data_IF_949730771150
#
_entry.id   IF_949730771150
#
_cell.length_a   1.000
_cell.length_b   1.000
_cell.length_c   1.000
_cell.angle_alpha   90.00
_cell.angle_beta   90.00
_cell.angle_gamma   90.00
#
_symmetry.space_group_name_H-M   'P 1'
#
loop_
_entity.id
_entity.type
_entity.pdbx_description
1 polymer ?
#
# COMPACT_ATOMS: atom_id res chain seq x y z
N UNK A 1 -8.36 24.17 4.52
CA UNK A 1 -8.56 23.28 5.02
C UNK A 1 -7.59 22.86 5.39
N UNK A 2 -6.90 22.32 6.70
CA UNK A 2 -5.66 21.94 6.95
C UNK A 2 -5.42 20.75 6.46
N UNK A 3 -3.95 20.41 5.90
CA UNK A 3 -4.13 18.90 5.48
C UNK A 3 -4.15 17.89 6.00
N UNK A 4 -4.24 17.82 7.30
CA UNK A 4 -4.47 16.55 8.36
C UNK A 4 -5.86 15.98 8.05
N UNK A 5 -7.08 17.22 8.10
CA UNK A 5 -8.19 16.87 8.19
C UNK A 5 -8.77 16.67 6.80
N UNK A 6 -8.46 16.63 5.86
CA UNK A 6 -8.61 16.71 4.53
C UNK A 6 -9.15 15.51 4.12
N UNK A 7 -10.24 15.10 3.56
CA UNK A 7 -10.41 13.15 3.19
C UNK A 7 -10.00 12.98 2.17
N UNK A 8 -9.59 11.63 1.78
CA UNK A 8 -8.75 11.07 0.68
C UNK A 8 -9.50 11.52 -0.36
N UNK A 9 -8.96 11.84 -1.51
CA UNK A 9 -9.81 11.89 -3.02
C UNK A 9 -9.41 10.59 -3.18
N UNK A 10 -10.67 10.17 -3.83
CA UNK A 10 -11.15 8.98 -5.00
C UNK A 10 -10.00 8.81 -6.38
N UNK A 11 -9.82 7.33 -6.64
CA UNK A 11 -9.47 7.29 -7.72
C UNK A 11 -10.22 7.31 -8.99
N UNK A 12 -10.15 8.32 -9.80
CA UNK A 12 -10.98 7.86 -10.91
C UNK A 12 -10.63 7.69 -12.10
N UNK A 13 -11.91 6.65 -12.94
CA UNK A 13 -11.89 5.81 -13.85
C UNK A 13 -11.09 6.12 -15.21
N UNK A 14 -10.14 5.69 -15.94
CA UNK A 14 -9.55 5.91 -17.11
C UNK A 14 -10.81 5.81 -17.93
N UNK A 15 -11.23 7.35 -18.21
CA UNK A 15 -12.19 7.08 -19.47
C UNK A 15 -12.24 8.53 -20.29
N UNK A 16 -12.66 8.53 -21.27
CA UNK A 16 -12.97 10.03 -22.12
C UNK A 16 -13.22 10.92 -21.35
N UNK A 17 -14.14 11.12 -20.66
CA UNK A 17 -15.29 11.93 -20.13
C UNK A 17 -14.44 12.34 -18.91
N UNK A 18 -13.44 11.92 -17.64
CA UNK A 18 -12.46 11.95 -17.04
C UNK A 18 -11.70 12.44 -17.26
N UNK A 19 -10.93 12.14 -18.47
CA UNK A 19 -10.28 12.60 -18.82
C UNK A 19 -10.40 14.84 -19.06
N UNK A 20 -11.60 14.60 -20.32
CA UNK A 20 -11.96 16.08 -20.64
C UNK A 20 -12.06 16.75 -19.56
N UNK A 21 -13.17 16.28 -18.43
CA UNK A 21 -13.19 17.48 -17.25
C UNK A 21 -12.15 17.26 -16.53
N UNK A 22 -11.29 16.84 -16.30
CA UNK A 22 -9.74 17.17 -15.96
C UNK A 22 -8.90 18.09 -16.87
N UNK A 23 -9.04 17.78 -17.84
CA UNK A 23 -8.46 19.25 -18.79
C UNK A 23 -9.52 20.59 -19.12
N UNK A 24 -11.04 20.42 -19.07
CA UNK A 24 -11.62 22.17 -18.48
C UNK A 24 -11.45 22.09 -17.35
N UNK A 25 -11.50 21.44 -16.18
CA UNK A 25 -10.70 22.04 -14.81
C UNK A 25 -9.58 22.92 -14.88
N UNK A 26 -8.89 21.98 -15.59
CA UNK A 26 -7.10 22.40 -15.64
C UNK A 26 -6.96 23.42 -16.44
N UNK A 27 -7.49 24.19 -17.71
CA UNK A 27 -7.74 25.31 -18.15
C UNK A 27 -8.83 26.52 -17.55
N UNK A 28 -10.01 26.39 -16.78
CA UNK A 28 -10.27 26.94 -16.00
C UNK A 28 -9.64 27.59 -14.92
N UNK A 29 -8.58 26.71 -13.97
CA UNK A 29 -8.18 26.96 -13.22
C UNK A 29 -6.78 27.74 -13.19
N UNK A 30 -6.11 28.13 -14.62
CA UNK A 30 -4.71 28.47 -15.39
C UNK A 30 -4.64 30.04 -14.42
N UNK A 31 -5.42 30.87 -14.60
CA UNK A 31 -5.07 32.15 -13.69
C UNK A 31 -5.35 31.58 -12.49
N UNK A 32 -5.55 31.38 -11.69
CA UNK A 32 -5.97 31.02 -10.16
C UNK A 32 -4.67 30.47 -9.56
N UNK A 33 -4.01 29.19 -10.36
CA UNK A 33 -2.56 28.68 -10.43
C UNK A 33 -1.85 29.91 -10.49
N UNK A 34 -1.83 30.12 -11.22
CA UNK A 34 -0.95 31.62 -11.62
C UNK A 34 -1.07 32.79 -10.55
N UNK A 35 -2.00 32.92 -10.02
CA UNK A 35 -2.32 33.67 -8.30
C UNK A 35 -1.80 33.36 -7.36
N UNK A 36 -1.14 32.13 -7.23
CA UNK A 36 -0.90 31.13 -6.55
C UNK A 36 0.81 31.69 -5.21
N UNK A 37 0.84 32.33 -4.17
CA UNK A 37 1.58 33.23 -3.55
C UNK A 37 2.52 31.81 -3.16
N UNK A 38 2.36 31.33 -2.52
CA UNK A 38 3.17 30.35 -1.97
C UNK A 38 2.86 28.89 -2.53
N UNK A 39 3.62 28.11 -2.03
CA UNK A 39 3.46 26.23 -2.08
C UNK A 39 2.66 25.94 -1.52
N UNK A 40 2.10 25.99 -0.50
CA UNK A 40 0.78 25.78 0.70
C UNK A 40 -0.59 26.25 0.09
N UNK A 41 -0.74 26.81 -0.68
CA UNK A 41 -1.93 27.59 -1.46
C UNK A 41 -1.92 27.02 -3.19
N UNK A 42 -0.57 26.70 -3.50
CA UNK A 42 -0.76 25.80 -5.00
C UNK A 42 -1.24 24.64 -4.41
N UNK A 43 -0.93 23.90 -3.54
CA UNK A 43 -1.41 22.54 -3.03
C UNK A 43 -3.04 22.32 -2.67
N UNK A 44 -3.21 23.52 -2.09
CA UNK A 44 -4.80 23.77 -1.99
C UNK A 44 -5.50 23.79 -2.82
N UNK A 45 -5.06 24.81 -3.96
CA UNK A 45 -5.95 24.64 -5.44
C UNK A 45 -5.73 23.35 -5.99
N UNK A 46 -4.67 22.63 -6.04
CA UNK A 46 -4.88 21.41 -6.97
C UNK A 46 -5.32 20.55 -5.76
N UNK A 47 -5.43 20.32 -4.49
CA UNK A 47 -6.77 19.88 -3.90
C UNK A 47 -8.31 20.07 -4.11
N UNK A 48 -8.52 21.15 -4.40
CA UNK A 48 -9.72 21.42 -4.37
C UNK A 48 -9.62 21.29 -5.94
N UNK A 49 -9.11 21.75 -7.04
CA UNK A 49 -9.23 21.43 -8.41
C UNK A 49 -9.30 19.60 -8.62
N UNK A 50 -8.65 18.74 -7.83
CA UNK A 50 -9.35 17.20 -7.72
C UNK A 50 -10.39 16.72 -7.30
N UNK A 51 -11.20 17.69 -6.18
CA UNK A 51 -12.24 17.77 -5.46
C UNK A 51 -13.17 18.72 -6.62
N UNK A 52 -13.17 19.42 -7.04
CA UNK A 52 -14.48 19.80 -8.22
C UNK A 52 -14.82 18.66 -9.26
N UNK A 53 -13.33 18.21 -9.82
CA UNK A 53 -12.94 16.61 -10.59
C UNK A 53 -14.14 15.93 -10.28
N UNK A 54 -13.97 15.38 -9.36
CA UNK A 54 -14.86 14.29 -8.29
C UNK A 54 -16.10 14.75 -8.03
N UNK A 55 -16.65 15.90 -7.73
CA UNK A 55 -18.01 16.45 -7.49
C UNK A 55 -18.75 16.48 -8.73
N UNK A 56 -17.87 16.97 -10.12
CA UNK A 56 -18.48 17.25 -11.18
C UNK A 56 -18.80 15.61 -12.27
N UNK A 57 -17.71 14.26 -11.51
CA UNK A 57 -17.97 13.32 -11.90
C UNK A 57 -19.14 12.47 -11.40
N UNK A 58 -19.85 13.14 -9.82
CA UNK A 58 -20.78 12.30 -9.45
C UNK A 58 -19.96 11.24 -7.99
N UNK A 59 -18.78 11.30 -7.97
CA UNK A 59 -17.74 10.52 -7.34
C UNK A 59 -17.94 10.68 -5.90
N UNK A 60 -18.64 9.60 -5.12
CA UNK A 60 -19.04 10.12 -4.04
C UNK A 60 -17.42 10.03 -2.40
N UNK A 61 -17.20 11.43 -2.32
CA UNK A 61 -16.22 11.63 -1.31
C UNK A 61 -16.20 11.38 0.42
N UNK A 62 -15.69 9.57 0.59
CA UNK A 62 -16.07 9.24 2.20
C UNK A 62 -15.43 10.71 2.49
N UNK A 63 -16.25 11.34 3.66
CA UNK A 63 -15.51 12.34 4.40
C UNK A 63 -15.46 11.54 5.70
N UNK A 64 -13.89 11.00 6.45
CA UNK A 64 -13.91 10.21 7.74
C UNK A 64 -14.50 9.29 7.95
N UNK A 65 -13.97 8.75 9.40
CA UNK A 65 -14.32 7.06 9.48
C UNK A 65 -15.43 6.97 9.15
N UNK A 66 -15.87 6.54 8.45
CA UNK A 66 -17.32 5.48 8.19
C UNK A 66 -17.60 5.24 9.06
N UNK A 67 -19.04 5.99 10.18
CA UNK A 67 -19.85 5.68 11.25
C UNK A 67 -20.99 4.71 10.34
N UNK A 68 -20.28 3.98 10.13
CA UNK A 68 -20.70 2.62 9.15
C UNK A 68 -21.06 1.60 10.72
N UNK A 69 -22.27 1.85 11.30
CA UNK A 69 -23.02 1.12 12.53
C UNK A 69 -22.85 -0.52 12.54
N UNK A 70 -21.90 -0.33 13.41
CA UNK A 70 -21.63 -2.02 14.14
C UNK A 70 -22.10 -3.14 13.42
N UNK A 71 -21.49 -3.28 12.30
CA UNK A 71 -21.84 -4.65 11.38
C UNK A 71 -21.21 -5.74 13.05
N UNK A 72 -21.69 -6.00 13.63
CA UNK A 72 -21.55 -7.65 14.56
C UNK A 72 -20.57 -8.14 13.96
N UNK A 73 -19.45 -8.29 14.41
CA UNK A 73 -18.38 -9.21 14.08
C UNK A 73 -19.08 -10.58 13.19
N UNK A 74 -19.14 -10.05 11.49
CA UNK A 74 -19.76 -10.98 10.76
C UNK A 74 -19.02 -10.94 9.87
N UNK A 75 -18.41 -12.56 9.93
CA UNK A 75 -17.62 -13.32 8.78
C UNK A 75 -17.82 -12.41 7.17
N UNK A 76 -16.86 -11.85 6.93
CA UNK A 76 -16.63 -11.26 5.56
C UNK A 76 -17.12 -11.60 4.10
N UNK A 77 -18.87 -11.55 3.21
CA UNK A 77 -19.14 -11.54 2.45
C UNK A 77 -17.90 -13.04 1.38
N UNK A 78 -16.83 -12.28 1.46
CA UNK A 78 -15.97 -13.02 0.65
C UNK A 78 -15.22 -14.60 0.66
N UNK A 79 -15.08 -14.19 2.07
CA UNK A 79 -14.66 -15.68 3.18
C UNK A 79 -15.42 -16.96 3.18
N UNK A 80 -16.59 -16.61 3.44
CA UNK A 80 -18.28 -17.25 3.25
C UNK A 80 -18.04 -17.86 1.73
N UNK A 81 -17.84 -17.01 0.85
CA UNK A 81 -17.89 -17.84 -0.53
C UNK A 81 -16.88 -18.09 -1.16
N UNK A 82 -15.43 -18.25 -0.51
CA UNK A 82 -13.86 -19.24 -0.70
C UNK A 82 -14.35 -19.92 0.48
N UNK A 83 -14.79 -20.28 1.43
CA UNK A 83 -15.28 -21.60 1.82
C UNK A 83 -16.18 -22.25 1.58
N UNK A 84 -17.62 -22.32 0.91
CA UNK A 84 -18.44 -22.60 0.16
C UNK A 84 -17.91 -23.52 -0.70
N UNK A 85 -17.40 -22.65 -1.47
CA UNK A 85 -16.45 -23.18 -2.51
C UNK A 85 -14.95 -24.59 -2.27
N UNK A 86 -14.48 -24.19 -1.13
CA UNK A 86 -13.66 -25.30 -0.57
C UNK A 86 -14.63 -26.70 -0.38
N UNK A 87 -15.59 -25.95 0.08
CA UNK A 87 -16.91 -27.42 0.59
C UNK A 87 -16.90 -27.91 -0.24
N UNK A 88 -17.61 -27.78 -1.34
CA UNK A 88 -18.05 -28.21 -2.40
C UNK A 88 -17.03 -28.86 -3.16
N UNK A 89 -15.64 -28.94 -3.34
CA UNK A 89 -14.56 -29.18 -3.69
C UNK A 89 -14.14 -30.47 -2.93
N UNK A 90 -14.32 -30.55 -1.45
CA UNK A 90 -14.09 -31.57 -0.37
C UNK A 90 -14.54 -32.55 -0.93
N UNK A 91 -16.05 -32.19 -0.81
CA UNK A 91 -16.67 -33.37 -1.20
C UNK A 91 -16.80 -34.13 -2.40
N UNK A 92 -16.48 -33.64 -3.31
CA UNK A 92 -16.01 -34.54 -4.52
C UNK A 92 -14.74 -34.90 -4.44
N UNK A 93 -13.36 -34.68 -3.71
CA UNK A 93 -12.38 -35.30 -3.56
C UNK A 93 -12.58 -36.45 -2.54
N UNK A 94 -13.54 -36.26 -1.58
CA UNK A 94 -13.74 -37.45 -0.55
C UNK A 94 -14.80 -38.57 -1.21
N UNK A 95 -15.37 -38.05 -2.13
CA UNK A 95 -15.79 -39.82 -3.07
C UNK A 95 -14.78 -40.03 -3.99
N UNK A 96 -14.23 -39.21 -4.43
CA UNK A 96 -13.07 -39.59 -5.93
C UNK A 96 -11.85 -40.53 -4.50
N UNK A 97 -11.54 -40.14 -3.87
CA UNK A 97 -10.38 -40.63 -3.10
C UNK A 97 -10.93 -41.90 -2.61
N UNK A 98 -12.07 -42.14 -2.05
CA UNK A 98 -12.59 -42.93 -1.54
C UNK A 98 -12.59 -44.24 -2.68
N UNK A 99 -13.06 -43.50 -3.92
CA UNK A 99 -13.28 -44.18 -5.13
C UNK A 99 -12.57 -45.54 -5.43
N UNK A 100 -11.14 -44.46 -5.88
CA UNK A 100 -10.09 -44.83 -6.17
C UNK A 100 -9.34 -45.83 -4.74
N UNK A 101 -9.36 -45.35 -3.26
CA UNK A 101 -8.48 -46.47 -2.24
C UNK A 101 -9.88 -47.83 -2.67
N UNK A 102 -10.34 -48.12 -3.11
CA UNK A 102 -11.08 -49.48 -2.73
C UNK A 102 -11.02 -49.81 -4.79
N UNK A 103 -9.56 -49.59 -5.13
CA UNK A 103 -9.93 -50.32 -6.37
C UNK A 103 -11.05 -50.16 -7.48
N UNK A 104 -11.78 -48.72 -7.44
CA UNK A 104 -12.96 -48.87 -8.24
C UNK A 104 -14.27 -49.72 -7.59
N UNK A 105 -13.79 -50.50 -7.03
CA UNK A 105 -15.06 -51.51 -6.09
C UNK A 105 -15.75 -51.03 -5.13
N UNK A 106 -16.64 -50.44 -5.55
CA UNK A 106 -17.45 -49.82 -4.30
C UNK A 106 -18.92 -49.47 -4.34
N UNK A 107 -19.73 -49.38 -3.55
CA UNK A 107 -21.18 -49.61 -3.49
C UNK A 107 -21.67 -48.88 -4.96
N UNK A 108 -23.04 -49.05 -5.49
CA UNK A 108 -23.78 -48.48 -6.32
C UNK A 108 -23.91 -46.80 -6.25
N UNK A 109 -23.94 -46.88 -5.03
CA UNK A 109 -24.84 -45.47 -4.50
C UNK A 109 -23.27 -44.51 -4.73
N UNK A 110 -21.77 -45.03 -4.16
CA UNK A 110 -20.75 -43.76 -4.97
C UNK A 110 -20.76 -44.58 -6.39
N UNK A 111 -20.57 -45.10 -7.22
CA UNK A 111 -20.52 -44.81 -8.47
C UNK A 111 -21.50 -43.93 -9.15
N UNK A 112 -22.28 -43.75 -8.53
CA UNK A 112 -23.39 -43.16 -9.19
C UNK A 112 -22.89 -41.70 -9.03
N UNK A 113 -22.58 -40.94 -7.67
CA UNK A 113 -21.91 -39.77 -7.47
C UNK A 113 -20.70 -39.35 -8.17
N UNK A 114 -19.62 -40.90 -8.22
CA UNK A 114 -18.66 -40.64 -9.08
C UNK A 114 -18.84 -39.97 -10.65
N UNK A 115 -20.23 -41.09 -10.79
CA UNK A 115 -20.93 -40.57 -12.66
C UNK A 115 -20.88 -38.94 -12.79
N UNK A 116 -21.65 -38.42 -11.71
CA UNK A 116 -22.22 -37.22 -11.55
C UNK A 116 -21.14 -35.82 -11.79
N UNK A 117 -19.95 -36.50 -10.87
CA UNK A 117 -18.96 -35.73 -10.64
C UNK A 117 -18.13 -35.45 -12.27
N UNK A 118 -18.39 -36.90 -12.47
CA UNK A 118 -17.70 -36.88 -14.59
C UNK A 118 -18.15 -36.06 -15.50
N UNK A 119 -19.68 -36.32 -15.46
CA UNK A 119 -20.42 -35.77 -16.10
C UNK A 119 -20.36 -33.91 -15.35
N UNK A 120 -20.44 -33.76 -14.58
CA UNK A 120 -19.81 -32.30 -14.20
C UNK A 120 -18.16 -31.71 -14.37
N UNK A 121 -17.95 -32.58 -14.56
CA UNK A 121 -16.46 -32.21 -15.17
C UNK A 121 -16.22 -32.37 -16.81
N UNK A 122 -17.59 -33.04 -17.64
CA UNK A 122 -17.06 -32.95 -18.82
C UNK A 122 -16.38 -34.46 -19.16
N UNK A 123 -15.97 -35.24 -18.41
CA UNK A 123 -15.20 -36.62 -18.66
C UNK A 123 -15.95 -37.61 -18.47
N UNK A 124 -16.18 -38.27 -20.28
CA UNK A 124 -16.93 -39.10 -20.55
C UNK A 124 -16.88 -40.38 -19.75
N UNK A 125 -17.45 -41.28 -19.77
CA UNK A 125 -17.45 -42.64 -18.97
C UNK A 125 -17.09 -43.93 -19.80
N UNK A 126 -17.38 -43.44 -21.11
CA UNK A 126 -16.79 -44.63 -22.07
C UNK A 126 -15.43 -45.05 -23.14
N UNK A 127 -14.79 -43.67 -22.32
CA UNK A 127 -13.27 -43.65 -23.15
C UNK A 127 -12.57 -44.29 -22.13
N UNK A 128 -11.82 -44.97 -23.17
CA UNK A 128 -10.41 -46.09 -22.36
C UNK A 128 -9.95 -45.20 -21.56
N UNK A 129 -9.70 -43.70 -21.73
CA UNK A 129 -8.78 -42.40 -20.67
C UNK A 129 -9.59 -42.32 -19.60
N UNK A 130 -11.18 -42.90 -19.31
CA UNK A 130 -11.41 -42.19 -18.21
C UNK A 130 -11.06 -42.37 -16.73
N UNK A 131 -10.44 -43.25 -16.44
CA UNK A 131 -9.77 -43.37 -15.13
C UNK A 131 -8.88 -42.80 -14.53
N UNK A 132 -7.92 -42.22 -15.90
CA UNK A 132 -6.40 -41.47 -16.40
C UNK A 132 -7.04 -39.88 -16.10
N UNK A 133 -8.08 -39.42 -16.54
CA UNK A 133 -8.81 -38.48 -16.25
C UNK A 133 -9.25 -37.57 -15.32
N UNK A 134 -9.90 -38.92 -14.55
CA UNK A 134 -10.55 -39.14 -13.32
C UNK A 134 -9.53 -38.44 -12.16
N UNK A 135 -8.32 -39.01 -11.87
CA UNK A 135 -7.31 -38.85 -11.46
C UNK A 135 -6.81 -37.48 -11.51
N UNK A 136 -6.18 -37.24 -12.78
CA UNK A 136 -6.03 -35.76 -13.36
C UNK A 136 -6.82 -34.73 -12.31
N UNK A 137 -8.19 -35.07 -12.68
CA UNK A 137 -9.50 -34.17 -12.12
C UNK A 137 -9.67 -34.27 -10.75
N UNK A 138 -9.35 -35.20 -10.04
CA UNK A 138 -8.54 -35.08 -8.40
C UNK A 138 -7.65 -34.61 -7.77
N UNK A 139 -6.33 -34.67 -8.72
CA UNK A 139 -5.54 -33.61 -8.83
C UNK A 139 -5.58 -31.95 -8.33
N UNK A 140 -6.55 -31.91 -9.59
CA UNK A 140 -6.73 -30.63 -9.76
C UNK A 140 -7.77 -29.75 -9.04
N UNK A 141 -8.45 -30.42 -8.63
CA UNK A 141 -9.70 -30.35 -7.22
C UNK A 141 -8.69 -29.98 -5.70
N UNK A 142 -7.81 -31.10 -5.53
CA UNK A 142 -6.81 -30.76 -4.70
C UNK A 142 -6.17 -28.94 -4.52
N UNK A 143 -5.29 -28.96 -6.09
CA UNK A 143 -4.65 -28.19 -6.23
C UNK A 143 -5.39 -26.60 -5.85
N UNK A 144 -6.79 -26.86 -6.39
CA UNK A 144 -7.61 -25.53 -6.47
C UNK A 144 -8.14 -25.41 -5.02
N UNK A 145 -8.19 -26.62 -4.10
CA UNK A 145 -8.58 -25.94 -2.52
C UNK A 145 -7.24 -25.54 -2.16
N UNK A 146 -5.94 -26.55 -2.08
CA UNK A 146 -4.70 -25.68 -1.87
C UNK A 146 -4.87 -24.17 -2.02
N UNK A 147 -5.14 -24.06 -3.17
CA UNK A 147 -4.71 -22.14 -3.95
C UNK A 147 -5.55 -21.66 -3.19
N UNK A 148 -7.35 -21.94 -3.02
CA UNK A 148 -8.68 -21.23 -2.25
C UNK A 148 -8.23 -21.10 -0.87
N UNK A 149 -7.48 -21.96 -0.15
CA UNK A 149 -7.26 -21.90 1.47
C UNK A 149 -5.59 -20.80 1.29
N UNK A 150 -5.22 -20.39 0.28
CA UNK A 150 -3.76 -19.71 0.33
C UNK A 150 -4.44 -18.09 0.30
N UNK A 151 -5.82 -18.19 -0.45
CA UNK A 151 -6.14 -16.87 -0.73
C UNK A 151 -6.87 -16.66 0.38
N UNK A 152 -7.35 -17.49 1.02
CA UNK A 152 -8.08 -16.81 2.25
C UNK A 152 -7.17 -16.82 3.60
N UNK A 153 -5.69 -17.45 3.69
CA UNK A 153 -4.81 -16.84 4.44
C UNK A 153 -4.01 -15.44 4.15
N UNK A 154 -4.04 -15.58 2.29
CA UNK A 154 -3.54 -13.78 2.39
C UNK A 154 -4.38 -12.78 2.75
N UNK A 155 -5.56 -13.21 2.40
CA UNK A 155 -6.99 -11.86 2.65
C UNK A 155 -7.08 -11.69 4.40
N UNK A 156 -6.87 -12.70 5.35
CA UNK A 156 -7.33 -12.78 6.12
C UNK A 156 -5.93 -11.63 7.15
N UNK A 157 -4.85 -12.44 6.42
CA UNK A 157 -3.34 -11.27 6.84
C UNK A 157 -3.35 -9.90 6.49
N UNK A 158 -3.91 -9.59 5.28
CA UNK A 158 -4.19 -8.59 4.61
C UNK A 158 -5.10 -7.21 5.83
N UNK A 159 -5.91 -8.59 6.30
CA UNK A 159 -7.23 -7.51 7.38
C UNK A 159 -6.97 -7.30 7.98
N UNK A 160 -5.76 -8.29 9.00
CA UNK A 160 -5.10 -8.15 10.23
C UNK A 160 -3.82 -6.73 9.74
N UNK A 161 -3.34 -6.75 8.67
CA UNK A 161 -2.67 -5.63 8.74
C UNK A 161 -3.42 -4.21 8.71
N UNK A 162 -4.15 -4.51 8.13
CA UNK A 162 -5.13 -3.18 8.40
C UNK A 162 -5.55 -2.38 9.28
N UNK A 163 -5.82 -3.68 10.21
CA UNK A 163 -6.59 -3.32 11.60
C UNK A 163 -5.62 -2.85 12.40
N UNK A 164 -4.23 -3.40 12.23
CA UNK A 164 -2.74 -3.08 13.03
C UNK A 164 -1.98 -1.76 12.80
N UNK A 165 -2.30 -1.39 11.42
CA UNK A 165 -1.96 -0.30 10.85
C UNK A 165 -3.08 1.34 11.26
N UNK A 166 -4.14 0.44 11.44
CA UNK A 166 -4.83 1.80 12.04
C UNK A 166 -5.27 1.98 13.46
N UNK A 167 -5.06 1.03 13.87
CA UNK A 167 -4.56 0.54 15.52
C UNK A 167 -3.39 1.33 15.70
N UNK A 168 -1.84 1.07 14.78
CA UNK A 168 -0.82 2.51 15.30
C UNK A 168 -1.04 3.70 14.79
N UNK A 169 -1.74 4.19 13.70
CA UNK A 169 -2.50 5.59 13.58
C UNK A 169 -3.06 5.93 14.67
N UNK A 170 -4.09 5.48 15.35
CA UNK A 170 -5.07 5.58 16.40
C UNK A 170 -4.54 5.37 17.26
N UNK A 171 -4.08 4.69 18.19
CA UNK A 171 -3.08 4.77 19.42
C UNK A 171 -1.79 3.00 19.57
N UNK A 172 -0.83 4.34 19.48
CA UNK A 172 0.10 3.64 18.96
C UNK A 172 0.77 2.70 20.19
N UNK A 173 0.31 3.25 21.56
CA UNK A 173 0.50 2.25 22.64
C UNK A 173 -0.26 0.85 22.67
N UNK A 174 -1.44 0.71 22.60
CA UNK A 174 -1.93 -0.59 22.43
C UNK A 174 -1.68 -1.09 21.33
N UNK A 175 -1.33 -0.66 19.84
CA UNK A 175 -0.60 -1.41 18.78
C UNK A 175 0.49 -2.29 20.05
N UNK A 176 1.89 -1.33 20.02
CA UNK A 176 2.76 -2.10 20.83
C UNK A 176 2.30 -2.95 22.29
N UNK A 177 1.60 -2.78 22.97
CA UNK A 177 0.84 -4.08 24.40
C UNK A 177 0.76 -4.95 23.36
N UNK A 178 0.14 -5.16 21.93
CA UNK A 178 -0.56 -6.32 21.18
C UNK A 178 0.83 -6.94 20.65
N UNK A 179 1.97 -6.44 20.35
CA UNK A 179 2.86 -6.91 19.92
C UNK A 179 3.97 -7.65 20.95
N UNK A 180 3.85 -7.13 22.40
CA UNK A 180 4.19 -7.64 23.48
C UNK A 180 3.44 -8.92 23.67
N UNK A 181 4.37 -10.24 23.78
CA UNK A 181 3.69 -11.67 24.31
C UNK A 181 3.02 -11.27 25.81
N UNK A 182 2.05 -12.24 25.85
CA UNK A 182 1.82 -12.19 27.70
C UNK A 182 3.14 -12.37 28.23
N UNK A 183 3.92 -11.62 28.04
CA UNK A 183 4.77 -12.02 29.50
C UNK A 183 4.18 -12.26 30.95
N UNK A 184 3.99 -13.27 31.66
CA UNK A 184 3.69 -13.29 32.96
C UNK A 184 4.52 -11.53 33.16
N UNK A 185 3.28 -11.51 34.25
CA UNK A 185 3.21 -10.06 34.70
C UNK A 185 4.72 -9.41 34.93
N UNK A 186 5.47 -8.73 33.95
CA UNK A 186 6.39 -7.90 34.18
C UNK A 186 7.21 -8.01 35.66
N UNK A 187 7.74 -8.61 36.27
CA UNK A 187 8.11 -7.98 37.68
C UNK A 187 8.85 -6.71 37.62
N UNK A 188 7.68 -5.94 38.36
CA UNK A 188 7.77 -4.14 37.85
C UNK A 188 9.20 -4.07 38.41
N UNK A 189 10.02 -3.79 36.81
CA UNK A 189 11.24 -2.91 36.92
C UNK A 189 10.50 -1.74 36.48
N UNK A 190 10.59 -1.54 38.46
CA UNK A 190 10.45 0.41 38.18
C UNK A 190 11.19 1.30 37.35
N UNK A 191 10.30 2.20 36.53
CA UNK A 191 10.74 2.72 35.67
C UNK A 191 11.98 3.75 36.54
N UNK A 192 13.53 3.34 35.55
CA UNK A 192 14.28 3.94 35.81
C UNK A 192 14.08 5.46 36.67
N UNK A 193 14.96 5.79 37.15
CA UNK A 193 14.92 6.86 38.48
C UNK A 193 14.89 8.10 37.46
N UNK A 194 13.90 9.46 37.25
CA UNK A 194 14.37 10.62 36.82
C UNK A 194 16.35 10.88 36.78
N UNK A 195 16.37 11.02 37.64
CA UNK A 195 17.79 11.29 37.61
C UNK A 195 18.78 10.92 36.79
N UNK A 196 18.31 9.55 37.08
CA UNK A 196 19.52 8.62 36.35
C UNK A 196 19.42 8.22 34.40
N UNK A 197 17.87 8.47 34.28
CA UNK A 197 17.60 8.89 33.13
C UNK A 197 18.16 10.05 32.30
N UNK A 198 17.95 11.14 33.39
CA UNK A 198 19.00 12.77 32.76
C UNK A 198 20.11 12.90 33.08
N UNK A 199 20.95 12.20 33.70
CA UNK A 199 22.10 12.02 34.07
C UNK A 199 22.52 11.42 32.63
N UNK A 200 21.89 10.26 32.31
CA UNK A 200 22.78 9.46 31.06
C UNK A 200 22.83 10.37 29.67
N UNK A 201 21.20 10.79 29.29
CA UNK A 201 21.30 12.11 28.12
C UNK A 201 22.14 13.05 28.61
N UNK A 202 22.20 13.48 29.90
CA UNK A 202 22.70 14.89 30.02
C UNK A 202 24.59 14.40 29.68
N UNK A 203 25.04 13.41 29.98
CA UNK A 203 26.57 13.31 29.58
C UNK A 203 26.51 13.09 28.23
N UNK A 204 25.35 12.63 27.35
CA UNK A 204 25.65 12.23 25.89
C UNK A 204 25.11 13.82 25.45
N UNK A 205 24.25 14.84 25.35
CA UNK A 205 23.84 15.59 24.52
C UNK A 205 23.42 16.65 25.04
N UNK A 206 23.80 16.84 27.18
CA UNK A 206 23.83 18.02 27.73
C UNK A 206 25.06 18.91 27.96
N UNK A 207 26.02 18.11 27.76
CA UNK A 207 27.58 18.54 27.32
C UNK A 207 27.40 19.77 26.16
N UNK A 208 27.32 20.89 25.98
CA UNK A 208 28.18 21.70 24.87
C UNK A 208 29.56 21.16 25.01
N UNK A 209 29.86 20.35 24.06
CA UNK A 209 31.54 20.16 23.58
C UNK A 209 31.72 21.06 21.92
N UNK A 210 32.55 21.80 22.39
CA UNK A 210 33.41 22.37 21.28
C UNK A 210 34.08 20.94 20.37
N UNK A 211 33.32 21.06 19.20
CA UNK A 211 33.88 20.15 17.59
C UNK A 211 35.33 20.59 17.51
N UNK A 212 36.25 20.09 17.47
CA UNK A 212 37.39 19.53 17.35
C UNK A 212 37.76 20.23 15.88
N UNK A 213 37.52 21.50 15.46
CA UNK A 213 37.65 21.92 14.14
C UNK A 213 38.81 21.47 13.24
N UNK A 214 39.70 20.90 13.64
CA UNK A 214 41.23 20.78 13.43
C UNK A 214 41.67 19.29 13.09
N UNK A 215 40.90 18.62 13.38
CA UNK A 215 40.70 16.84 13.70
C UNK A 215 41.55 16.71 12.34
N UNK A 216 42.38 15.70 12.38
CA UNK A 216 43.19 14.67 10.76
C UNK A 216 42.03 14.70 10.25
N UNK A 217 41.42 13.87 10.19
CA UNK A 217 40.07 13.29 9.13
C UNK A 217 39.63 14.58 8.49
N UNK A 218 39.15 15.89 9.03
CA UNK A 218 38.59 17.05 8.30
C UNK A 218 39.59 17.58 7.05
N UNK A 219 40.99 17.70 7.62
CA UNK A 219 42.12 18.01 6.66
C UNK A 219 42.18 16.78 5.58
N UNK A 220 41.81 15.65 5.90
CA UNK A 220 42.07 14.29 4.67
C UNK A 220 40.72 14.44 3.71
N UNK A 221 40.01 14.77 4.80
CA UNK A 221 38.44 14.87 3.58
C UNK A 221 38.65 15.87 2.93
N UNK A 222 38.82 17.24 3.53
CA UNK A 222 39.46 18.75 2.52
C UNK A 222 40.21 18.52 1.61
N UNK A 223 41.38 17.91 1.65
CA UNK A 223 42.56 17.57 1.24
C UNK A 223 42.03 16.59 -0.21
N UNK A 224 40.89 15.59 0.20
CA UNK A 224 40.29 14.81 -0.71
C UNK A 224 39.59 15.14 -1.78
N UNK A 225 38.99 16.41 -1.16
CA UNK A 225 37.74 16.90 -1.77
C UNK A 225 37.93 18.18 -2.97
N UNK A 226 39.57 18.23 -2.72
CA UNK A 226 40.13 19.88 -2.96
C UNK A 226 40.12 20.08 -4.38
N UNK A 227 40.69 18.54 -5.20
CA UNK A 227 40.11 18.55 -6.73
C UNK A 227 38.47 18.42 -7.34
N UNK A 228 37.55 18.86 -6.57
CA UNK A 228 36.45 18.52 -7.41
C UNK A 228 35.90 19.52 -6.61
N UNK A 229 35.07 19.93 -8.12
CA UNK A 229 34.60 21.29 -8.70
C UNK A 229 33.40 20.78 -7.76
N UNK A 230 32.68 22.01 -7.05
CA UNK A 230 31.79 23.01 -6.03
C UNK A 230 30.66 21.79 -6.69
N UNK A 231 29.61 21.36 -6.53
CA UNK A 231 28.30 21.55 -7.02
C UNK A 231 27.73 22.75 -7.45
N UNK A 232 27.12 22.71 -8.64
CA UNK A 232 26.56 24.23 -9.11
C UNK A 232 25.65 24.23 -8.60
N UNK A 233 25.08 25.55 -8.31
CA UNK A 233 23.50 26.29 -7.64
C UNK A 233 22.70 25.42 -8.66
N UNK A 234 21.85 24.66 -8.23
CA UNK A 234 20.45 23.71 -8.16
C UNK A 234 19.22 24.76 -8.74
N UNK A 235 19.15 25.62 -10.17
CA UNK A 235 18.36 25.70 -10.51
C UNK A 235 16.93 25.21 -10.75
N UNK A 236 15.86 24.60 -10.47
CA UNK A 236 14.90 23.97 -10.64
C UNK A 236 13.64 24.53 -11.92
N UNK A 237 13.64 24.45 -12.95
CA UNK A 237 13.08 24.68 -14.15
C UNK A 237 11.80 23.82 -14.36
N UNK A 238 10.77 24.88 -15.42
CA UNK A 238 9.85 23.61 -15.75
C UNK A 238 9.73 22.14 -16.19
N UNK A 239 10.99 22.40 -16.89
CA UNK A 239 11.41 21.35 -17.55
C UNK A 239 11.43 19.57 -16.15
N UNK A 240 12.29 20.50 -15.79
CA UNK A 240 12.43 19.27 -14.57
C UNK A 240 11.44 19.05 -13.57
N UNK A 241 10.30 19.92 -13.21
CA UNK A 241 8.81 19.62 -12.62
C UNK A 241 8.44 18.69 -14.16
N UNK A 242 8.19 18.94 -15.44
CA UNK A 242 7.50 18.42 -16.23
C UNK A 242 8.35 16.63 -16.32
N UNK A 243 9.39 16.87 -16.24
CA UNK A 243 10.02 15.40 -16.13
C UNK A 243 9.86 14.64 -14.74
N UNK A 244 9.73 14.76 -14.14
CA UNK A 244 9.53 14.44 -12.87
C UNK A 244 8.21 14.03 -12.63
N UNK A 245 7.42 14.81 -13.00
CA UNK A 245 5.72 14.62 -13.07
C UNK A 245 5.71 13.07 -13.50
N UNK A 246 6.20 13.15 -15.10
CA UNK A 246 5.97 12.00 -15.93
C UNK A 246 6.02 10.48 -15.61
N UNK A 247 7.46 10.55 -14.90
CA UNK A 247 7.42 9.50 -14.59
C UNK A 247 7.19 8.57 -13.19
N UNK A 248 6.76 9.76 -12.38
CA UNK A 248 5.52 9.42 -11.34
C UNK A 248 4.22 8.77 -11.61
N UNK A 249 4.06 7.28 -10.71
CA UNK A 249 3.12 6.68 -11.15
C UNK A 249 1.88 7.64 -9.86
N UNK A 250 0.92 7.07 -11.14
CA UNK A 250 -0.76 7.89 -11.00
C UNK A 250 -0.90 8.22 -9.45
N UNK A 251 -1.57 6.34 -9.19
CA UNK A 251 -2.52 6.49 -7.98
C UNK A 251 -1.27 5.77 -7.04
N UNK A 252 -0.14 6.18 -6.66
CA UNK A 252 0.59 5.56 -4.90
C UNK A 252 -0.20 6.58 -4.19
N UNK A 253 0.41 6.01 -2.85
CA UNK A 253 -0.26 6.34 -1.57
C UNK A 253 0.38 7.89 -1.82
N UNK A 254 -0.71 9.12 -1.29
CA UNK A 254 -0.61 10.53 -1.10
C UNK A 254 0.19 10.67 0.06
N UNK A 255 0.72 11.86 0.32
CA UNK A 255 1.05 11.94 2.30
C UNK A 255 0.23 12.91 2.66
N UNK A 256 0.55 13.76 3.62
CA UNK A 256 -0.03 13.86 4.59
C UNK A 256 -1.40 15.52 4.05
N UNK A 257 -0.77 15.42 2.79
CA UNK A 257 -1.54 16.15 1.87
C UNK A 257 -3.15 15.96 1.30
N UNK A 258 -2.68 14.80 1.34
CA UNK A 258 -3.73 13.52 0.23
C UNK A 258 -3.98 13.78 -1.19
N UNK A 259 -3.23 14.38 -1.77
CA UNK A 259 -3.18 14.24 -2.88
C UNK A 259 -2.18 13.45 -4.15
N UNK A 260 -2.94 12.49 -4.75
CA UNK A 260 -2.57 11.14 -5.60
C UNK A 260 -1.64 12.42 -6.54
N UNK A 261 -0.36 11.42 -7.21
CA UNK A 261 0.35 11.83 -8.44
C UNK A 261 -0.68 12.03 -9.54
N UNK A 262 -1.59 11.55 -9.86
CA UNK A 262 -1.99 11.66 -10.91
C UNK A 262 -2.51 13.13 -11.11
N UNK A 263 -2.80 14.01 -9.73
CA UNK A 263 -3.55 15.33 -10.18
C UNK A 263 -2.34 16.10 -10.18
N UNK A 264 -1.16 15.86 -9.81
CA UNK A 264 0.33 16.92 -10.49
C UNK A 264 -0.03 16.57 -11.89
N UNK A 265 0.11 15.04 -12.86
CA UNK A 265 0.28 15.02 -13.75
C UNK A 265 -0.19 15.50 -14.20
N UNK A 266 -1.96 15.80 -14.49
CA UNK A 266 -2.79 16.29 -15.37
C UNK A 266 -3.00 17.67 -15.63
N UNK A 267 -2.88 18.13 -14.22
CA UNK A 267 -2.65 19.34 -14.08
C UNK A 267 -1.83 20.16 -14.08
N UNK A 268 -1.11 20.24 -15.50
CA UNK A 268 -0.09 21.06 -16.68
C UNK A 268 -0.14 22.14 -16.33
N UNK A 269 -1.35 23.07 -16.03
CA UNK A 269 -0.90 24.38 -15.53
C UNK A 269 -0.73 24.96 -14.53
N UNK A 270 -0.61 23.82 -13.37
CA UNK A 270 0.15 23.79 -12.16
C UNK A 270 1.75 24.08 -12.09
N UNK A 271 2.59 23.58 -13.33
CA UNK A 271 3.43 23.04 -13.66
C UNK A 271 4.79 24.22 -13.55
N UNK A 272 4.50 25.22 -14.30
CA UNK A 272 5.07 26.85 -13.98
C UNK A 272 5.14 27.39 -12.95
N UNK A 273 4.26 26.95 -11.82
CA UNK A 273 4.10 27.90 -10.65
C UNK A 273 4.71 26.87 -9.53
N UNK A 274 4.66 25.76 -9.80
CA UNK A 274 5.64 24.47 -9.03
C UNK A 274 7.03 24.69 -9.25
N UNK A 275 7.42 24.90 -10.24
CA UNK A 275 8.74 25.26 -10.03
C UNK A 275 9.18 26.11 -9.49
N UNK A 276 8.64 27.57 -9.74
CA UNK A 276 8.91 28.93 -9.94
C UNK A 276 8.98 28.73 -7.88
N UNK A 277 8.33 28.22 -7.21
CA UNK A 277 7.79 27.26 -5.44
C UNK A 277 8.81 27.01 -5.27
N UNK A 278 9.48 25.91 -6.04
CA UNK A 278 9.97 24.87 -5.22
C UNK A 278 11.15 25.90 -5.25
N UNK A 279 11.82 26.29 -6.02
CA UNK A 279 12.85 27.31 -6.50
C UNK A 279 13.36 28.31 -5.35
N UNK A 280 11.98 28.86 -5.15
CA UNK A 280 11.69 30.22 -3.78
C UNK A 280 11.88 28.94 -2.17
N UNK A 281 11.61 27.82 -2.19
CA UNK A 281 11.63 26.84 -1.25
C UNK A 281 13.37 26.86 -0.88
N UNK A 282 14.27 26.06 -2.22
CA UNK A 282 15.06 25.99 -2.05
C UNK A 282 16.36 27.24 -1.53
N UNK A 283 15.65 28.61 -2.11
CA UNK A 283 16.64 29.78 -1.74
C UNK A 283 16.14 30.13 -0.37
N UNK A 284 14.89 29.91 0.48
CA UNK A 284 14.72 30.38 1.43
C UNK A 284 13.95 28.90 2.10
N UNK A 285 14.42 28.48 3.02
CA UNK A 285 13.59 26.66 3.33
C UNK A 285 12.86 27.02 4.72
N UNK A 286 12.46 28.06 5.40
CA UNK A 286 11.45 28.52 5.93
C UNK A 286 10.07 28.52 5.04
N UNK A 287 10.43 29.09 3.69
CA UNK A 287 9.01 28.82 3.25
C UNK A 287 8.42 27.51 2.74
N UNK A 288 8.86 26.51 3.14
CA UNK A 288 8.83 25.08 2.85
C UNK A 288 7.73 24.56 3.74
N UNK A 289 6.31 24.22 3.79
CA UNK A 289 5.48 23.87 4.66
C UNK A 289 6.13 22.95 5.40
N UNK A 290 5.78 22.59 7.04
CA UNK A 290 6.28 21.20 7.71
C UNK A 290 5.79 20.20 6.79
N UNK A 291 4.50 20.20 6.31
CA UNK A 291 4.00 18.60 5.98
C UNK A 291 4.49 18.13 4.94
N UNK A 292 5.45 18.83 4.16
CA UNK A 292 6.28 18.38 3.28
C UNK A 292 7.41 17.50 3.66
N UNK A 293 7.96 17.96 5.04
CA UNK A 293 9.43 17.15 5.66
C UNK A 293 8.14 15.98 6.59
N UNK A 294 7.07 15.86 6.33
CA UNK A 294 6.65 14.87 7.36
C UNK A 294 6.04 13.68 6.11
N UNK A 295 5.78 12.75 7.25
CA UNK A 295 5.23 11.20 6.17
C UNK A 295 4.44 10.76 7.12
N UNK A 296 3.42 9.64 5.33
CA UNK A 296 2.84 8.99 6.79
C UNK A 296 3.28 7.21 6.90
N UNK A 297 3.41 6.78 8.46
CA UNK A 297 4.02 5.96 8.42
C UNK A 297 3.55 4.88 8.69
N UNK A 298 3.43 3.81 7.69
CA UNK A 298 2.84 1.94 7.47
C UNK A 298 3.89 1.26 8.05
N UNK A 299 3.50 0.51 8.72
CA UNK A 299 3.80 -0.95 9.75
C UNK A 299 3.93 -1.86 8.21
N UNK A 300 5.11 -2.23 7.69
CA UNK A 300 5.24 -3.37 6.78
C UNK A 300 6.08 -4.53 7.06
N UNK A 301 5.14 -5.51 7.16
CA UNK A 301 6.31 -6.94 8.25
C UNK A 301 7.39 -7.09 6.94
N UNK A 302 8.92 -7.04 7.21
CA UNK A 302 9.89 -7.96 6.52
C UNK A 302 9.37 -9.03 5.90
N UNK A 303 9.14 -10.22 5.42
CA UNK A 303 9.48 -11.19 5.43
C UNK A 303 10.53 -11.92 5.58
N UNK A 304 10.89 -12.58 5.87
CA UNK A 304 12.04 -13.95 6.55
C UNK A 304 12.86 -14.51 5.44
N UNK A 305 11.77 -14.51 4.07
CA UNK A 305 11.69 -15.08 3.07
C UNK A 305 11.89 -14.46 1.96
N UNK A 306 12.77 -13.96 1.66
CA UNK A 306 13.34 -12.70 0.21
C UNK A 306 14.60 -13.35 0.58
N UNK A 307 15.57 -13.73 -0.14
CA UNK A 307 16.47 -14.27 -0.64
C UNK A 307 16.08 -14.84 -2.45
N UNK A 308 15.37 -15.06 -2.60
CA UNK A 308 14.62 -15.28 -4.30
C UNK A 308 13.75 -14.37 -4.64
N UNK A 309 13.45 -13.77 -5.19
CA UNK A 309 12.84 -13.34 -6.17
C UNK A 309 12.81 -13.07 -7.35
N UNK A 310 12.62 -14.51 -7.74
CA UNK A 310 12.53 -15.42 -9.27
C UNK A 310 11.58 -14.07 -10.20
N UNK A 311 11.97 -13.57 -11.02
CA UNK A 311 11.47 -12.56 -11.97
C UNK A 311 10.76 -14.33 -12.68
N UNK A 312 9.27 -14.50 -12.75
CA UNK A 312 8.75 -15.09 -14.10
C UNK A 312 9.07 -14.15 -14.84
N UNK A 313 9.78 -14.77 -15.81
CA UNK A 313 9.62 -14.53 -16.95
C UNK A 313 9.15 -16.33 -17.72
N UNK A 314 7.76 -16.10 -18.12
CA UNK A 314 7.64 -17.15 -19.16
C UNK A 314 7.85 -16.97 -20.31
N UNK A 315 8.98 -17.76 -21.17
CA UNK A 315 9.68 -17.98 -21.95
C UNK A 315 9.13 -19.25 -22.61
N UNK A 316 8.58 -20.00 -23.45
CA UNK A 316 8.00 -20.49 -23.82
C UNK A 316 9.32 -21.20 -24.70
N UNK A 317 9.96 -22.66 -24.61
CA UNK A 317 9.57 -23.64 -26.01
C UNK A 317 10.07 -25.08 -24.98
#
# INVERSE_FOLDING_TARGET
>A
MPPDQRPMIPKIPYNSKCYNMVNDVNDALKNTFASSGNIHQTHGFVYFAALTVCFLLNISIENGPNTRCNRRNSIPPWKLRLERKIDAMRKHIGVLTHYFANNCNVSEKVKTKVRNISSYARIKSWKPDYLQKLRIYLEELQQKVKALGFRIRKYNKRTQRYHQNKMFNSNQKKFYRSLSEPQQPSTQTSAPNEGDVFNYWNNIWGIEQQHNQNATWIREETNRFQNITPMLNTIITLSDVQRAVRYIQNWKSPGPDKIQNYWFKYFTNVHPVLATQFQECLRTPDRLPKYFTEGVTYTLPKSLVNKVIHKYTWEFF
#
